data_IF_161445532081
#
_entry.id   IF_161445532081
#
_cell.length_a   1.000
_cell.length_b   1.000
_cell.length_c   1.000
_cell.angle_alpha   90.00
_cell.angle_beta   90.00
_cell.angle_gamma   90.00
#
_symmetry.space_group_name_H-M   'P 1'
#
loop_
_entity.id
_entity.type
_entity.pdbx_description
1 polymer ?
#
# COMPACT_ATOMS: atom_id res chain seq x y z
N UNK A 1 -18.26 6.65 -7.52
CA UNK A 1 -16.41 6.59 -7.38
C UNK A 1 -16.58 4.83 -6.24
N UNK A 2 -15.42 4.78 -6.98
CA UNK A 2 -14.96 3.12 -6.65
C UNK A 2 -14.49 3.09 -5.64
N UNK A 3 -14.92 2.75 -4.40
CA UNK A 3 -13.76 2.83 -3.14
C UNK A 3 -12.82 2.24 -3.06
N UNK A 4 -11.73 2.24 -3.79
CA UNK A 4 -10.61 1.41 -3.60
C UNK A 4 -9.81 2.08 -3.00
N UNK A 5 -8.94 1.08 -1.88
CA UNK A 5 -8.07 2.39 -0.79
C UNK A 5 -6.76 2.11 -1.39
N UNK A 6 -6.87 1.93 -2.28
CA UNK A 6 -5.06 1.90 -3.07
C UNK A 6 -5.61 3.79 -3.79
N UNK A 7 -6.05 3.56 -4.65
CA UNK A 7 -6.49 5.31 -5.31
C UNK A 7 -6.31 6.17 -4.10
N UNK A 8 -6.93 6.08 -2.61
CA UNK A 8 -6.53 6.78 -1.34
C UNK A 8 -5.36 6.71 -0.90
N UNK A 9 -4.42 5.68 -1.37
CA UNK A 9 -3.20 5.23 -0.62
C UNK A 9 -1.78 6.20 -1.53
N UNK A 10 -2.23 5.50 -3.09
CA UNK A 10 -0.71 6.35 -3.83
C UNK A 10 -1.54 7.13 -5.10
N UNK A 11 -0.77 7.88 -5.51
CA UNK A 11 -1.45 8.91 -6.38
C UNK A 11 -1.27 8.36 -7.86
N UNK A 12 -0.63 7.56 -8.46
CA UNK A 12 -0.29 7.27 -9.31
C UNK A 12 -0.97 5.88 -9.51
N UNK A 13 -1.41 5.74 -10.95
CA UNK A 13 -2.16 4.45 -11.55
C UNK A 13 -1.28 3.15 -11.59
N UNK A 14 -0.11 3.50 -11.91
CA UNK A 14 1.10 2.42 -11.99
C UNK A 14 1.73 2.07 -10.51
N UNK A 15 1.40 2.94 -9.41
CA UNK A 15 1.73 2.54 -8.04
C UNK A 15 0.40 1.34 -7.58
N UNK A 16 -0.82 2.29 -7.76
CA UNK A 16 -1.93 1.49 -7.33
C UNK A 16 -1.86 0.25 -8.41
N UNK A 17 -1.65 -0.04 -9.24
CA UNK A 17 -1.52 -1.39 -10.17
C UNK A 17 -0.47 -2.44 -9.04
N UNK A 18 0.72 -1.85 -9.27
CA UNK A 18 2.36 -2.43 -8.36
C UNK A 18 1.60 -3.14 -7.25
N UNK A 19 0.97 -2.12 -6.21
CA UNK A 19 0.33 -2.45 -5.29
C UNK A 19 -0.15 -3.43 -4.74
N UNK A 20 -1.65 -3.52 -5.65
CA UNK A 20 -2.16 -4.57 -5.91
C UNK A 20 -1.79 -6.07 -6.26
N UNK A 21 -0.88 -5.63 -7.07
CA UNK A 21 -0.21 -7.07 -7.50
C UNK A 21 0.49 -7.71 -6.55
N UNK A 22 1.63 -7.06 -5.55
CA UNK A 22 1.93 -7.14 -4.15
C UNK A 22 1.05 -7.90 -3.64
N UNK A 23 0.14 -7.12 -2.73
CA UNK A 23 -1.07 -7.72 -2.25
C UNK A 23 -1.52 -9.38 -2.50
N UNK A 24 -2.06 -9.11 -4.01
CA UNK A 24 -2.14 -10.55 -4.54
C UNK A 24 -1.55 -11.31 -4.53
N UNK A 25 -0.35 -11.33 -4.93
CA UNK A 25 1.02 -12.54 -4.93
C UNK A 25 0.89 -12.88 -3.09
N UNK A 26 0.96 -11.72 -2.34
CA UNK A 26 1.07 -12.02 -0.80
C UNK A 26 0.31 -13.21 -0.13
N UNK A 27 -1.86 -12.73 -1.04
CA UNK A 27 -2.50 -13.59 -0.37
C UNK A 27 -2.66 -15.24 -1.23
N UNK A 28 -1.77 -15.33 -1.90
CA UNK A 28 -1.61 -16.45 -2.82
C UNK A 28 -0.99 -17.47 -2.04
N UNK A 29 0.13 -16.60 -1.92
CA UNK A 29 1.29 -17.26 -0.20
C UNK A 29 0.42 -17.00 1.32
N UNK A 30 -0.65 -17.35 1.31
CA UNK A 30 -1.06 -17.08 2.38
C UNK A 30 -1.36 -16.04 3.83
N UNK A 31 -0.06 -14.66 2.72
CA UNK A 31 -0.67 -13.57 3.54
C UNK A 31 1.24 -13.44 3.83
N UNK A 32 1.86 -14.10 3.13
CA UNK A 32 3.30 -13.80 4.22
C UNK A 32 4.29 -14.06 2.96
N UNK A 33 5.40 -13.63 2.92
CA UNK A 33 6.33 -13.86 1.65
C UNK A 33 7.65 -14.04 1.96
N UNK A 34 8.75 -14.03 2.20
CA UNK A 34 10.02 -14.10 2.15
C UNK A 34 10.99 -13.08 1.49
N UNK A 35 11.97 -12.32 2.27
CA UNK A 35 12.96 -11.54 1.32
C UNK A 35 13.41 -12.08 0.17
N UNK A 36 13.67 -13.30 -0.03
CA UNK A 36 13.92 -13.80 -1.28
C UNK A 36 13.00 -13.72 -2.36
N UNK A 37 11.74 -14.38 -2.21
CA UNK A 37 10.77 -14.08 -2.97
C UNK A 37 10.30 -12.08 -3.21
N UNK A 38 10.54 -11.52 -2.07
CA UNK A 38 9.74 -9.99 -2.49
C UNK A 38 10.90 -9.60 -3.37
N UNK A 39 11.97 -10.24 -3.54
CA UNK A 39 13.07 -9.07 -4.57
C UNK A 39 13.04 -10.21 -5.53
N UNK A 40 12.49 -11.20 -6.10
CA UNK A 40 12.04 -12.13 -7.22
C UNK A 40 10.99 -11.25 -7.84
N UNK A 41 10.03 -10.78 -7.03
CA UNK A 41 8.85 -10.12 -7.27
C UNK A 41 9.50 -8.80 -7.34
N UNK A 42 10.02 -8.37 -7.25
CA UNK A 42 10.33 -7.17 -7.62
C UNK A 42 11.40 -7.01 -9.17
N UNK A 43 12.37 -7.97 -9.11
CA UNK A 43 12.93 -7.98 -10.38
C UNK A 43 12.25 -8.89 -12.07
N UNK A 44 11.01 -9.37 -11.76
CA UNK A 44 9.97 -9.72 -12.59
C UNK A 44 9.31 -8.56 -12.35
N UNK A 45 9.18 -7.55 -12.07
CA UNK A 45 8.16 -6.68 -12.41
C UNK A 45 9.25 -5.25 -13.25
N UNK A 46 10.62 -5.11 -12.60
CA UNK A 46 11.68 -4.62 -13.56
C UNK A 46 11.92 -5.25 -14.84
N UNK A 47 11.96 -6.29 -15.21
CA UNK A 47 12.17 -7.32 -16.32
C UNK A 47 10.88 -6.96 -17.00
N UNK A 48 9.64 -6.86 -16.41
CA UNK A 48 8.49 -6.07 -17.23
C UNK A 48 7.63 -7.51 -17.06
N UNK A 49 6.71 -7.43 -16.03
CA UNK A 49 5.66 -8.53 -15.71
C UNK A 49 4.62 -7.64 -16.97
N UNK A 50 3.84 -8.90 -17.83
CA UNK A 50 2.65 -8.53 -18.68
C UNK A 50 1.41 -9.58 -17.27
N UNK A 51 0.78 -8.28 -17.25
CA UNK A 51 -0.43 -8.41 -15.78
C UNK A 51 -1.37 -8.31 -16.92
N UNK A 52 -2.65 -9.29 -17.26
CA UNK A 52 -3.81 -9.40 -17.37
C UNK A 52 -4.20 -8.84 -16.52
N UNK A 53 -5.67 -7.36 -16.54
CA UNK A 53 -6.23 -6.73 -16.17
C UNK A 53 -7.45 -7.04 -16.09
N UNK A 54 -8.41 -7.68 -15.35
CA UNK A 54 -9.44 -7.80 -15.49
C UNK A 54 -10.05 -6.35 -14.77
N UNK A 55 -10.74 -5.47 -15.68
CA UNK A 55 -11.43 -4.55 -15.40
C UNK A 55 -13.06 -4.87 -14.82
N UNK A 56 -13.67 -4.96 -13.87
CA UNK A 56 -14.93 -5.37 -13.69
C UNK A 56 -16.33 -4.05 -13.47
N UNK A 57 -15.70 -3.03 -13.95
CA UNK A 57 -16.27 -1.77 -14.26
C UNK A 57 -17.42 -1.83 -15.17
N UNK A 58 -18.16 -3.11 -15.68
CA UNK A 58 -19.34 -2.83 -16.78
C UNK A 58 -19.66 -4.41 -17.09
N UNK A 59 -20.93 -4.83 -17.96
CA UNK A 59 -21.12 -5.93 -18.47
C UNK A 59 -20.41 -6.59 -19.50
N UNK A 60 -19.24 -6.14 -19.74
CA UNK A 60 -18.03 -6.67 -20.79
C UNK A 60 -16.95 -6.93 -19.68
N UNK A 61 -16.54 -8.02 -19.36
CA UNK A 61 -15.05 -8.29 -19.16
C UNK A 61 -13.83 -7.91 -20.00
N UNK A 62 -13.91 -7.01 -20.28
CA UNK A 62 -12.36 -6.03 -21.00
C UNK A 62 -10.96 -6.64 -19.92
N UNK A 63 -10.51 -8.04 -20.78
CA UNK A 63 -9.15 -8.20 -20.49
C UNK A 63 -8.42 -7.19 -21.05
N UNK A 64 -7.51 -6.19 -19.98
CA UNK A 64 -6.90 -5.25 -20.91
C UNK A 64 -5.45 -5.46 -20.21
N UNK A 65 -4.96 -6.32 -21.30
CA UNK A 65 -2.94 -6.80 -21.17
C UNK A 65 -2.78 -5.67 -21.31
N UNK A 66 -1.77 -5.20 -19.89
CA UNK A 66 -1.11 -4.29 -19.87
C UNK A 66 0.31 -4.91 -19.56
N UNK A 67 1.29 -4.74 -19.92
CA UNK A 67 2.75 -4.90 -19.79
C UNK A 67 3.29 -3.90 -19.23
N UNK A 68 3.37 -4.04 -18.10
CA UNK A 68 3.97 -3.32 -16.54
C UNK A 68 5.23 -3.37 -16.27
N UNK A 69 6.36 -2.13 -16.49
CA UNK A 69 7.34 -2.47 -15.87
C UNK A 69 7.82 -1.60 -15.14
N UNK A 70 8.14 -1.83 -13.82
CA UNK A 70 8.51 -0.90 -12.60
C UNK A 70 9.53 -0.85 -11.98
N UNK A 71 10.68 0.02 -11.88
CA UNK A 71 11.63 0.02 -11.58
C UNK A 71 12.07 -0.46 -10.24
N UNK A 72 12.85 -1.99 -10.15
CA UNK A 72 13.00 -2.47 -8.62
C UNK A 72 13.40 -1.33 -7.37
N UNK A 73 14.22 -0.52 -7.46
CA UNK A 73 14.33 0.95 -6.62
C UNK A 73 12.85 1.30 -6.29
N UNK A 74 12.23 1.95 -6.95
CA UNK A 74 10.95 2.59 -6.93
C UNK A 74 9.76 1.77 -6.57
N UNK A 75 10.45 0.49 -6.74
CA UNK A 75 9.12 -0.63 -5.88
C UNK A 75 9.39 -0.48 -4.57
N UNK A 76 10.65 -0.79 -3.80
CA UNK A 76 10.63 -0.24 -2.43
C UNK A 76 10.61 0.73 -1.86
N UNK A 77 10.95 1.51 -2.11
CA UNK A 77 10.81 3.29 -1.90
C UNK A 77 9.64 3.80 -1.97
N UNK A 78 8.45 3.30 -3.13
CA UNK A 78 7.50 4.26 -3.22
C UNK A 78 6.38 3.11 -3.08
N UNK A 79 6.73 1.48 -2.88
CA UNK A 79 5.02 0.79 -2.63
C UNK A 79 5.89 -0.33 -1.23
N UNK A 80 6.83 -0.74 -1.03
CA UNK A 80 7.10 -1.57 0.00
C UNK A 80 7.13 -0.82 1.09
N UNK A 81 8.04 0.27 1.02
CA UNK A 81 8.11 1.12 2.49
C UNK A 81 7.08 1.76 2.87
N UNK A 82 6.18 2.39 1.90
CA UNK A 82 4.62 3.24 2.38
C UNK A 82 3.78 2.00 3.01
N UNK A 83 3.63 1.28 2.60
CA UNK A 83 2.69 -0.12 3.09
C UNK A 83 3.63 -1.00 4.02
N UNK A 84 4.80 -0.95 4.36
CA UNK A 84 5.04 -0.97 5.68
C UNK A 84 5.35 -0.12 7.09
N UNK A 85 5.68 1.18 6.68
CA UNK A 85 5.51 2.47 7.19
C UNK A 85 4.20 2.93 8.25
N UNK A 86 2.76 2.48 7.12
CA UNK A 86 1.81 2.21 7.32
C UNK A 86 1.42 1.25 8.30
N UNK A 87 1.34 0.29 8.13
CA UNK A 87 1.49 -1.01 8.59
C UNK A 87 0.22 -1.83 8.12
N UNK A 88 0.22 -1.69 6.89
CA UNK A 88 -0.42 -2.64 5.82
C UNK A 88 0.34 -4.06 5.97
N UNK A 89 1.75 -3.88 5.46
CA UNK A 89 2.45 -4.88 5.79
C UNK A 89 3.37 -4.83 7.25
N UNK A 90 3.86 -5.58 7.77
CA UNK A 90 4.78 -6.30 8.69
C UNK A 90 6.00 -7.03 8.34
N UNK A 91 7.03 -6.74 8.79
CA UNK A 91 8.49 -7.14 8.17
C UNK A 91 8.88 -8.15 9.81
N UNK A 92 8.84 -8.99 9.43
CA UNK A 92 9.66 -10.05 10.87
C UNK A 92 11.12 -9.85 10.71
N UNK A 93 11.75 -9.17 11.85
CA UNK A 93 13.75 -9.56 11.37
C UNK A 93 14.04 -10.52 11.51
N UNK A 94 13.44 -11.32 11.99
CA UNK A 94 13.88 -12.40 12.78
C UNK A 94 14.08 -13.78 11.39
N UNK A 95 12.37 -13.79 11.33
CA UNK A 95 12.07 -14.87 10.45
C UNK A 95 11.96 -14.08 8.88
N UNK A 96 12.97 -12.89 8.82
CA UNK A 96 12.85 -12.10 7.21
C UNK A 96 12.00 -11.90 6.49
N UNK A 97 10.47 -12.16 7.23
CA UNK A 97 9.34 -12.02 6.22
C UNK A 97 8.21 -11.20 6.39
N UNK A 98 7.62 -11.34 5.08
CA UNK A 98 6.70 -10.06 5.19
C UNK A 98 5.49 -10.42 5.36
N UNK A 99 4.36 -9.44 6.09
CA UNK A 99 2.98 -10.10 6.14
C UNK A 99 2.20 -9.73 6.29
N UNK A 100 1.04 -9.69 5.53
CA UNK A 100 -0.30 -9.02 5.63
C UNK A 100 -0.61 -8.59 6.96
N UNK A 101 -0.80 -7.22 7.70
CA UNK A 101 -1.31 -6.85 8.85
C UNK A 101 -2.57 -5.96 8.78
N UNK A 102 -2.93 -5.93 10.13
CA UNK A 102 -4.36 -5.26 10.86
C UNK A 102 -3.74 -3.66 11.12
N UNK A 103 -2.98 -3.64 11.54
CA UNK A 103 -2.14 -2.51 12.29
C UNK A 103 -2.87 -1.25 11.60
N UNK A 104 -2.68 -0.84 10.26
CA UNK A 104 -3.22 0.11 9.99
C UNK A 104 -4.22 0.53 9.95
N UNK A 105 -5.28 -0.97 9.83
CA UNK A 105 -6.61 -0.17 10.35
C UNK A 105 -6.90 -0.11 11.80
N UNK A 106 -6.71 -0.33 12.90
CA UNK A 106 -6.30 -0.08 14.01
C UNK A 106 -5.87 1.28 14.34
N UNK A 107 -4.77 1.51 13.53
CA UNK A 107 -4.34 3.05 13.61
C UNK A 107 -4.97 4.10 13.32
N UNK A 108 -5.82 3.74 12.22
CA UNK A 108 -6.38 5.12 11.37
C UNK A 108 -7.95 4.99 12.28
N UNK A 109 -8.31 3.73 13.42
CA UNK A 109 -9.62 4.03 14.41
C UNK A 109 -9.28 4.94 15.26
N UNK A 110 -7.86 4.96 15.18
CA UNK A 110 -7.31 5.60 16.67
C UNK A 110 -7.22 7.11 16.45
N UNK A 111 -6.53 7.03 15.15
CA UNK A 111 -6.54 8.85 14.41
C UNK A 111 -7.71 9.56 14.67
N UNK A 112 -8.89 8.98 13.88
CA UNK A 112 -10.03 9.13 13.64
C UNK A 112 -10.57 9.70 15.31
N UNK A 113 -10.61 8.86 16.40
CA UNK A 113 -11.10 8.67 17.65
C UNK A 113 -10.54 10.17 18.16
N UNK A 114 -8.67 10.13 17.75
CA UNK A 114 -8.05 11.62 18.58
C UNK A 114 -8.44 12.91 18.03
N UNK A 115 -8.76 12.73 17.02
CA UNK A 115 -8.93 13.89 15.96
C UNK A 115 -10.30 14.32 16.62
N UNK A 116 -11.22 13.42 16.26
CA UNK A 116 -12.84 14.23 16.89
C UNK A 116 -12.75 14.72 18.36
N UNK A 117 -11.62 14.43 19.28
CA UNK A 117 -11.61 14.81 20.28
C UNK A 117 -10.86 16.11 20.28
N UNK A 118 -9.83 16.19 19.32
CA UNK A 118 -9.34 17.67 19.09
C UNK A 118 -10.13 18.47 18.47
N UNK A 119 -10.60 18.28 17.61
CA UNK A 119 -12.23 19.32 17.34
C UNK A 119 -12.85 20.26 18.26
N UNK A 120 -12.92 18.92 19.45
CA UNK A 120 -13.97 19.37 20.62
C UNK A 120 -13.52 19.84 21.63
N UNK A 121 -11.97 19.93 21.69
CA UNK A 121 -11.04 21.00 22.35
C UNK A 121 -11.29 22.67 22.41
N UNK A 122 -11.59 23.23 23.48
CA UNK A 122 -11.62 24.71 23.33
C UNK A 122 -10.17 25.36 22.29
N UNK A 123 -10.14 26.76 22.06
CA UNK A 123 -8.76 27.31 21.35
C UNK A 123 -8.29 27.64 22.63
N UNK A 124 -6.86 26.96 22.16
CA UNK A 124 -5.85 27.12 23.50
C UNK A 124 -4.99 28.78 22.90
N UNK A 125 -5.11 29.41 23.72
CA UNK A 125 -5.00 30.65 23.43
C UNK A 125 -3.03 30.69 23.63
N UNK A 126 -2.48 31.17 22.25
CA UNK A 126 -1.21 31.44 22.32
C UNK A 126 -0.15 32.50 22.75
N UNK A 127 0.32 32.81 23.58
CA UNK A 127 0.72 33.95 23.53
C UNK A 127 2.04 34.18 22.41
N UNK A 128 2.25 35.16 21.66
CA UNK A 128 3.27 34.77 20.39
C UNK A 128 4.09 36.42 21.34
N UNK A 129 4.95 36.16 22.05
CA UNK A 129 6.06 36.48 22.99
C UNK A 129 7.05 37.31 21.56
N UNK A 130 6.82 38.24 21.35
CA UNK A 130 7.91 39.42 20.00
C UNK A 130 9.43 38.67 20.76
N UNK A 131 10.28 38.62 19.66
CA UNK A 131 11.94 38.60 20.00
C UNK A 131 12.16 39.67 20.01
#
# INVERSE_FOLDING_TARGET
>A
MGEDIYEIIFATEQQIIVAKLLIEEMKVKEGEIGKTEMSMFAMALHEGRVVEMTDTSGPVTMKKKIKISYNKRQFYDRILTPLKSMGLIDYDLYKKTYKLSEKFNKNMMKIGLLWLQELRKPPIAHKITKQ
#
